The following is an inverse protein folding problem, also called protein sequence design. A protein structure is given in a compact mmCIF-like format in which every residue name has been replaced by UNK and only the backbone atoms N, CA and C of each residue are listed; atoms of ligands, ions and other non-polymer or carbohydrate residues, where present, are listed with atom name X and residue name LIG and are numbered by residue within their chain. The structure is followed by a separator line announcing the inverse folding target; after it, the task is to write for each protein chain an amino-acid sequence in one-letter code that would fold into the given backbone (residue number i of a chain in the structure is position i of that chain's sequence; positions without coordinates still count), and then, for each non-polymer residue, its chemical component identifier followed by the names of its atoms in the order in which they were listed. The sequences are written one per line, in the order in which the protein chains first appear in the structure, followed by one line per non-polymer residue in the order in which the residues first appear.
data_IF_996418639919
#
_entry.id   IF_996418639919
#
_cell.length_a   1.000
_cell.length_b   1.000
_cell.length_c   1.000
_cell.angle_alpha   90.00
_cell.angle_beta   90.00
_cell.angle_gamma   90.00
#
_symmetry.space_group_name_H-M   'P 1'
#
loop_
_entity.id
_entity.type
_entity.pdbx_description
1 polymer ?
#
# COMPACT_ATOMS: atom_id res chain seq x y z
N UNK A 1 0.20 -9.45 -12.48
CA UNK A 1 -0.53 -10.85 -13.47
C UNK A 1 -1.38 -11.50 -12.92
N UNK A 2 -1.22 -11.96 -11.28
CA UNK A 2 -2.42 -12.84 -10.70
C UNK A 2 -3.52 -12.23 -10.48
N UNK A 3 -3.38 -11.01 -9.46
CA UNK A 3 -4.75 -10.62 -9.08
C UNK A 3 -5.35 -10.12 -10.81
N UNK A 4 -4.98 -10.31 -12.11
CA UNK A 4 -5.58 -10.05 -12.93
C UNK A 4 -6.16 -11.31 -13.20
N UNK A 5 -5.09 -12.52 -13.38
CA UNK A 5 -6.11 -13.38 -12.95
C UNK A 5 -7.03 -14.22 -12.54
N UNK A 6 -7.44 -13.61 -11.23
CA UNK A 6 -8.71 -13.85 -10.45
C UNK A 6 -9.93 -12.40 -10.95
N UNK A 7 -9.53 -11.58 -11.26
CA UNK A 7 -10.56 -10.73 -11.80
C UNK A 7 -11.41 -11.32 -13.02
N UNK A 8 -10.21 -12.11 -13.81
CA UNK A 8 -10.51 -12.14 -14.65
C UNK A 8 -11.38 -13.65 -14.66
N UNK A 9 -11.23 -14.44 -13.70
CA UNK A 9 -11.87 -15.47 -12.97
C UNK A 9 -13.39 -14.83 -12.75
N UNK A 10 -13.61 -13.42 -11.79
CA UNK A 10 -14.73 -13.40 -10.76
C UNK A 10 -15.64 -12.46 -11.93
N UNK A 11 -15.14 -12.43 -13.55
CA UNK A 11 -15.92 -11.35 -14.71
C UNK A 11 -15.65 -10.15 -14.48
N UNK A 12 -14.62 -9.56 -13.61
CA UNK A 12 -14.50 -8.51 -13.35
C UNK A 12 -13.57 -7.57 -14.61
N UNK A 13 -14.15 -6.82 -15.33
CA UNK A 13 -13.24 -5.85 -16.58
C UNK A 13 -12.75 -5.29 -16.19
N UNK A 14 -11.33 -5.46 -16.46
CA UNK A 14 -10.02 -4.47 -15.90
C UNK A 14 -9.67 -3.51 -17.12
N UNK A 15 -9.88 -2.24 -17.28
CA UNK A 15 -9.21 -1.37 -18.33
C UNK A 15 -7.86 -0.92 -17.81
N UNK A 16 -6.90 -1.01 -18.20
CA UNK A 16 -5.27 -0.53 -17.41
C UNK A 16 -5.00 0.39 -18.50
N UNK A 17 -4.20 1.18 -17.94
CA UNK A 17 -3.42 2.65 -18.68
C UNK A 17 -4.10 3.55 -19.10
N UNK A 18 -5.43 3.47 -18.01
CA UNK A 18 -6.67 4.70 -18.39
C UNK A 18 -6.80 5.67 -17.69
N UNK A 19 -6.54 6.92 -17.68
CA UNK A 19 -7.30 8.09 -16.79
C UNK A 19 -8.39 8.44 -17.50
N UNK A 20 -9.10 8.67 -15.90
CA UNK A 20 -10.41 8.97 -16.10
C UNK A 20 -10.15 10.51 -16.64
N UNK A 21 -10.94 10.94 -17.72
CA UNK A 21 -10.95 12.32 -18.19
C UNK A 21 -12.28 13.43 -16.93
N UNK A 22 -13.31 12.36 -17.25
CA UNK A 22 -14.92 12.50 -17.11
C UNK A 22 -16.16 11.71 -16.46
N UNK A 23 -16.87 11.97 -15.22
CA UNK A 23 -18.01 11.07 -15.08
C UNK A 23 -19.04 12.30 -15.19
N UNK A 24 -20.26 11.64 -15.45
CA UNK A 24 -21.67 12.05 -15.75
C UNK A 24 -22.49 11.12 -15.74
N UNK A 25 -23.53 11.45 -14.99
CA UNK A 25 -25.26 10.80 -14.72
C UNK A 25 -25.90 11.30 -15.99
N UNK A 26 -26.29 9.75 -16.84
CA UNK A 26 -27.40 10.10 -17.65
C UNK A 26 -29.05 9.98 -17.50
N UNK A 27 -29.82 10.31 -18.44
CA UNK A 27 -30.91 10.77 -17.91
C UNK A 27 -31.82 9.27 -17.24
N UNK A 28 -31.36 7.94 -17.75
CA UNK A 28 -31.99 6.79 -17.64
C UNK A 28 -30.93 6.79 -16.02
N UNK A 29 -30.94 7.21 -15.12
CA UNK A 29 -29.60 7.51 -14.03
C UNK A 29 -28.19 6.85 -14.56
N UNK A 30 -27.85 5.95 -15.18
CA UNK A 30 -26.93 5.49 -15.04
C UNK A 30 -25.97 6.52 -15.11
N UNK A 31 -24.25 5.97 -14.70
CA UNK A 31 -23.09 7.25 -14.84
C UNK A 31 -22.48 6.50 -15.60
N UNK A 32 -21.97 7.16 -16.84
CA UNK A 32 -20.76 7.15 -18.03
C UNK A 32 -19.15 7.79 -17.02
N UNK A 33 -18.56 7.09 -17.58
CA UNK A 33 -17.03 7.44 -17.25
C UNK A 33 -16.22 7.56 -18.83
N UNK A 34 -15.40 8.51 -19.35
CA UNK A 34 -14.92 8.49 -20.17
C UNK A 34 -13.14 7.90 -20.10
N UNK A 35 -12.48 7.80 -20.34
CA UNK A 35 -10.85 7.21 -20.12
C UNK A 35 -10.61 8.32 -21.11
N UNK A 36 -9.19 8.23 -21.09
CA UNK A 36 -8.02 8.60 -22.35
C UNK A 36 -7.67 7.44 -22.92
N UNK A 37 -8.21 6.33 -22.77
CA UNK A 37 -8.08 4.94 -24.01
C UNK A 37 -8.66 5.09 -25.05
N UNK A 38 -8.62 4.68 -25.99
CA UNK A 38 -9.44 5.30 -27.41
C UNK A 38 -10.68 4.81 -27.19
N UNK A 39 -12.22 5.37 -27.24
CA UNK A 39 -12.88 4.84 -27.09
C UNK A 39 -14.04 4.11 -25.97
N UNK A 40 -13.07 3.60 -25.16
CA UNK A 40 -13.54 3.18 -23.85
C UNK A 40 -14.52 3.90 -22.55
N UNK A 41 -15.39 4.09 -22.96
CA UNK A 41 -16.74 4.69 -22.29
C UNK A 41 -16.94 3.37 -21.30
N UNK A 42 -17.02 3.57 -19.96
CA UNK A 42 -17.80 2.56 -19.46
C UNK A 42 -19.03 3.14 -18.43
N UNK A 43 -20.18 2.78 -18.62
CA UNK A 43 -21.27 3.08 -18.18
C UNK A 43 -21.73 1.43 -17.18
N UNK A 44 -22.29 2.27 -16.26
CA UNK A 44 -22.65 1.61 -14.87
C UNK A 44 -23.94 1.87 -13.82
N UNK A 45 -24.23 1.16 -13.41
CA UNK A 45 -25.34 1.91 -12.34
C UNK A 45 -24.85 2.53 -11.06
N UNK A 46 -23.99 2.80 -10.80
CA UNK A 46 -23.22 2.84 -9.74
C UNK A 46 -21.88 3.12 -9.92
N UNK A 47 -20.94 4.18 -9.39
CA UNK A 47 -19.86 4.68 -9.61
C UNK A 47 -19.32 4.72 -7.75
N UNK A 48 -17.32 4.45 -7.60
CA UNK A 48 -16.74 4.00 -6.42
C UNK A 48 -15.32 4.58 -6.97
N UNK A 49 -15.15 6.15 -6.17
CA UNK A 49 -13.93 6.91 -6.34
C UNK A 49 -13.06 5.76 -5.64
N UNK A 50 -11.33 5.44 -6.02
CA UNK A 50 -11.16 4.46 -4.97
C UNK A 50 -9.81 5.18 -5.67
N UNK A 51 -9.42 6.59 -5.71
CA UNK A 51 -8.35 6.71 -6.55
C UNK A 51 -7.19 7.34 -5.66
N UNK A 52 -7.22 7.29 -3.99
CA UNK A 52 -5.99 7.67 -3.32
C UNK A 52 -6.82 8.82 -2.25
N UNK A 53 -6.29 9.17 -1.52
CA UNK A 53 -6.51 9.81 -0.34
C UNK A 53 -6.01 11.18 -0.23
N UNK A 54 -6.47 12.27 0.61
CA UNK A 54 -5.69 12.91 0.89
C UNK A 54 -6.10 13.45 2.55
N UNK A 55 -4.93 13.34 2.86
CA UNK A 55 -4.62 13.86 4.71
C UNK A 55 -5.12 14.77 4.90
N UNK A 56 -6.02 14.48 6.64
CA UNK A 56 -6.84 15.48 6.84
C UNK A 56 -6.14 16.40 8.01
N UNK A 57 -5.45 17.03 6.81
CA UNK A 57 -4.75 17.74 7.68
C UNK A 57 -5.29 19.84 7.67
N UNK A 58 -6.00 19.78 6.58
CA UNK A 58 -6.72 21.50 6.37
C UNK A 58 -7.18 22.32 8.10
N UNK A 59 -7.94 21.49 8.39
CA UNK A 59 -8.99 21.89 9.54
C UNK A 59 -8.04 21.64 11.07
N UNK A 60 -6.42 21.87 11.11
CA UNK A 60 -5.94 21.54 12.08
C UNK A 60 -5.03 22.83 12.69
N UNK A 61 -5.84 24.06 11.60
CA UNK A 61 -5.01 25.53 11.99
C UNK A 61 -3.55 25.34 11.60
N UNK A 62 -2.79 24.76 11.07
CA UNK A 62 -1.81 24.67 10.79
C UNK A 62 -0.80 25.78 9.78
N UNK A 63 -1.81 26.60 9.44
CA UNK A 63 -1.35 28.18 9.12
C UNK A 63 -0.51 29.07 10.49
N UNK A 64 -1.13 29.13 11.33
CA UNK A 64 -0.76 29.45 12.67
C UNK A 64 0.39 28.76 13.28
N UNK A 65 0.96 27.86 12.41
CA UNK A 65 2.01 27.40 13.40
C UNK A 65 3.18 27.54 11.80
N UNK A 66 4.55 26.82 12.41
CA UNK A 66 5.46 27.00 11.48
C UNK A 66 5.76 25.45 11.24
N UNK A 67 4.83 24.60 11.19
CA UNK A 67 4.84 23.23 10.97
C UNK A 67 4.81 23.41 9.18
N UNK A 68 5.43 22.39 8.96
CA UNK A 68 5.81 22.11 7.24
C UNK A 68 4.77 20.91 6.90
N UNK A 69 4.03 21.35 5.98
CA UNK A 69 3.35 20.04 4.89
C UNK A 69 4.21 20.02 3.28
N UNK A 70 4.64 18.94 3.18
CA UNK A 70 4.52 18.21 1.59
C UNK A 70 3.63 18.95 0.36
N UNK A 71 3.80 18.79 -0.68
CA UNK A 71 3.03 19.25 -1.62
C UNK A 71 1.52 18.67 -1.84
N UNK A 72 1.22 17.32 -0.81
CA UNK A 72 0.46 16.96 -0.89
C UNK A 72 -0.16 16.76 0.13
N UNK A 73 -0.10 17.88 1.16
CA UNK A 73 -0.49 17.88 2.20
C UNK A 73 -0.29 17.34 3.53
N UNK A 74 0.53 16.15 3.76
CA UNK A 74 0.95 15.71 4.74
C UNK A 74 2.01 16.37 5.34
N UNK A 75 2.18 16.41 6.82
CA UNK A 75 2.90 16.98 7.43
C UNK A 75 4.42 16.17 7.46
N UNK A 76 5.26 17.24 7.02
CA UNK A 76 6.47 16.65 7.41
C UNK A 76 7.08 16.18 8.80
N UNK A 77 7.87 14.60 8.74
CA UNK A 77 8.55 14.25 9.69
C UNK A 77 9.90 13.70 9.47
N UNK A 78 10.66 14.02 10.70
CA UNK A 78 12.24 13.30 10.66
C UNK A 78 11.40 11.64 11.03
N UNK A 79 12.97 11.01 11.01
CA UNK A 79 12.87 9.65 11.44
C UNK A 79 11.94 8.72 12.72
N UNK A 80 12.06 9.90 13.38
CA UNK A 80 11.09 9.95 14.78
C UNK A 80 10.23 10.24 14.95
N UNK A 81 8.89 10.66 13.75
CA UNK A 81 7.92 10.66 13.83
C UNK A 81 7.70 12.70 14.34
N UNK A 82 8.92 13.50 14.36
CA UNK A 82 8.63 14.79 14.93
C UNK A 82 9.23 15.82 13.92
N UNK A 83 8.32 16.87 14.43
CA UNK A 83 8.10 17.68 13.15
C UNK A 83 9.31 18.75 12.98
N UNK A 84 9.34 19.92 11.99
CA UNK A 84 10.24 20.79 12.11
C UNK A 84 9.89 21.71 13.74
N UNK A 85 8.88 21.60 14.41
CA UNK A 85 9.00 22.32 15.40
C UNK A 85 9.25 21.39 16.58
N UNK A 86 10.16 21.80 17.75
CA UNK A 86 10.10 21.12 18.90
C UNK A 86 9.09 20.45 19.54
N UNK A 87 9.09 19.44 19.98
CA UNK A 87 7.88 18.88 21.06
C UNK A 87 6.57 18.62 20.67
N UNK A 88 6.54 18.89 18.85
CA UNK A 88 5.66 18.38 18.03
C UNK A 88 5.48 16.84 16.75
N UNK A 89 4.94 15.89 16.77
CA UNK A 89 4.66 14.97 16.70
C UNK A 89 3.70 14.57 15.36
N UNK A 90 3.93 14.33 14.28
CA UNK A 90 2.30 13.74 13.35
C UNK A 90 2.81 12.12 13.41
N UNK A 91 2.05 11.22 13.48
CA UNK A 91 2.09 9.68 13.87
C UNK A 91 0.47 9.50 12.58
N UNK A 92 0.43 8.28 11.60
CA UNK A 92 -0.31 7.42 11.23
C UNK A 92 -0.26 8.68 9.38
N UNK A 93 -1.87 8.40 9.23
CA UNK A 93 -1.85 8.77 7.67
C UNK A 93 -1.32 9.92 7.32
N UNK A 94 -1.39 11.12 8.49
CA UNK A 94 -1.16 12.68 8.18
C UNK A 94 0.48 12.75 7.93
N UNK A 95 1.68 12.03 8.73
CA UNK A 95 3.08 11.94 8.16
C UNK A 95 3.00 11.25 6.67
N UNK A 96 2.60 10.61 5.64
CA UNK A 96 2.33 10.22 4.87
C UNK A 96 3.36 8.72 4.73
N UNK A 97 3.81 8.30 5.82
CA UNK A 97 5.09 7.53 6.06
C UNK A 97 4.54 6.00 6.35
N UNK A 98 2.96 6.16 5.98
CA UNK A 98 2.38 4.82 5.57
C UNK A 98 1.17 5.14 6.66
N UNK A 99 -0.09 3.97 5.33
CA UNK A 99 -1.83 4.58 5.40
C UNK A 99 -2.21 3.33 5.91
N UNK A 100 -1.64 2.27 7.09
CA UNK A 100 -2.33 1.35 7.75
C UNK A 100 -2.67 1.45 8.99
N UNK A 101 -3.27 0.45 10.01
CA UNK A 101 -3.79 0.98 10.99
C UNK A 101 -2.36 0.47 11.91
N UNK A 102 -1.80 -0.75 11.45
CA UNK A 102 -0.21 -1.32 12.29
C UNK A 102 0.62 -0.25 12.09
N UNK A 103 0.74 0.62 10.61
CA UNK A 103 2.02 1.71 10.76
C UNK A 103 1.65 2.58 11.54
N UNK A 104 0.36 3.34 11.83
CA UNK A 104 -0.03 4.18 12.46
C UNK A 104 0.16 3.91 14.17
N UNK A 105 0.06 2.46 14.59
CA UNK A 105 0.54 2.11 15.70
C UNK A 105 2.08 1.85 15.98
N UNK A 106 2.86 1.56 15.06
CA UNK A 106 4.24 1.47 15.27
C UNK A 106 4.69 2.92 15.11
N UNK A 107 3.96 3.96 14.59
CA UNK A 107 4.48 5.37 14.62
C UNK A 107 4.01 6.01 16.22
N UNK A 108 3.05 5.48 16.75
CA UNK A 108 3.02 5.47 18.31
C UNK A 108 3.86 4.65 19.25
N UNK A 109 4.68 3.60 18.82
CA UNK A 109 5.79 3.05 19.57
C UNK A 109 7.11 3.84 19.14
N UNK A 110 7.26 4.28 17.88
CA UNK A 110 8.48 5.40 18.05
C UNK A 110 8.58 6.81 18.57
N UNK A 111 7.37 7.22 19.12
CA UNK A 111 7.01 8.53 19.56
C UNK A 111 7.02 8.47 20.94
N UNK A 112 6.47 6.82 21.26
CA UNK A 112 6.64 6.67 22.60
C UNK A 112 8.28 6.32 23.49
N UNK A 113 8.41 5.85 22.60
CA UNK A 113 10.42 5.47 22.60
C UNK A 113 11.04 6.91 22.77
N UNK A 114 10.59 7.38 21.83
CA UNK A 114 11.32 8.70 21.72
C UNK A 114 11.04 10.00 22.81
N UNK A 115 10.21 9.68 23.75
CA UNK A 115 9.22 10.34 24.76
C UNK A 115 9.93 9.71 26.91
N UNK A 116 9.90 8.34 25.96
CA UNK A 116 10.15 7.67 27.68
C UNK A 116 10.72 6.33 27.71
N UNK A 117 11.63 5.99 26.40
CA UNK A 117 12.07 5.06 26.47
C UNK A 117 13.66 5.56 26.26
N UNK A 118 14.85 4.12 25.46
CA UNK A 118 16.35 4.31 25.24
C UNK A 118 16.25 5.47 24.21
N UNK A 119 15.50 5.52 23.03
CA UNK A 119 14.97 6.40 22.05
C UNK A 119 16.25 6.02 20.58
N UNK A 120 15.77 4.52 20.74
CA UNK A 120 16.33 3.95 19.76
C UNK A 120 15.24 3.15 18.65
N UNK A 121 14.02 3.60 18.30
CA UNK A 121 13.63 3.20 17.24
C UNK A 121 12.98 4.26 16.71
N UNK A 122 13.14 4.23 14.90
CA UNK A 122 12.92 5.05 14.00
C UNK A 122 11.81 4.00 13.12
N UNK A 123 11.73 5.23 11.81
CA UNK A 123 11.00 5.07 10.93
C UNK A 123 11.24 3.57 9.56
N UNK A 124 12.58 4.00 9.33
CA UNK A 124 13.34 3.36 8.95
C UNK A 124 13.68 2.11 9.58
N UNK A 125 13.72 1.32 10.43
CA UNK A 125 13.40 0.11 10.99
C UNK A 125 12.09 -0.38 10.87
N UNK A 126 11.42 0.31 9.84
CA UNK A 126 10.15 -0.37 10.20
C UNK A 126 10.61 -1.62 8.72
N UNK A 127 9.92 -2.99 9.26
CA UNK A 127 9.78 -3.67 8.00
C UNK A 127 8.64 -3.40 7.02
N UNK A 128 8.33 -3.36 6.00
CA UNK A 128 7.57 -3.34 5.50
C UNK A 128 6.32 -4.55 5.24
N UNK A 129 5.12 -4.46 5.36
CA UNK A 129 3.72 -5.10 5.76
C UNK A 129 2.45 -4.68 5.58
N UNK A 130 2.01 -6.08 4.58
CA UNK A 130 0.39 -5.30 3.93
C UNK A 130 0.02 -6.63 3.41
N UNK A 131 -1.76 -6.32 3.46
CA UNK A 131 -2.47 -7.13 2.91
C UNK A 131 -3.02 -6.78 1.54
N UNK A 132 -3.96 -7.39 0.70
CA UNK A 132 -4.49 -6.52 0.23
C UNK A 132 -6.22 -8.06 0.48
N UNK A 133 -7.31 -7.13 0.64
CA UNK A 133 -8.35 -8.26 1.17
C UNK A 133 -9.08 -8.53 -0.09
N UNK A 134 -8.81 -8.83 -0.95
CA UNK A 134 -9.00 -9.86 -2.10
C UNK A 134 -9.51 -11.54 -1.56
N UNK A 135 -10.28 -12.10 -2.50
CA UNK A 135 -10.34 -13.50 -3.14
C UNK A 135 -9.86 -14.60 -3.49
N UNK A 136 -8.62 -15.16 -3.78
CA UNK A 136 -8.09 -15.21 -2.08
C UNK A 136 -7.04 -14.05 -1.78
N UNK A 137 -6.50 -13.42 -0.36
CA UNK A 137 -5.79 -12.76 -0.06
C UNK A 137 -4.55 -12.45 -0.13
N UNK A 138 -4.15 -11.53 -0.40
CA UNK A 138 -2.36 -11.93 -0.18
C UNK A 138 -1.80 -10.72 0.97
N UNK A 139 -1.22 -11.27 1.67
CA UNK A 139 -0.41 -10.74 2.73
C UNK A 139 1.50 -10.84 2.22
N UNK A 140 1.72 -9.73 2.34
CA UNK A 140 3.25 -9.50 2.14
C UNK A 140 3.89 -8.58 3.46
N UNK A 141 5.01 -9.44 3.39
CA UNK A 141 6.48 -8.69 4.55
C UNK A 141 7.76 -8.75 3.75
N UNK A 142 8.16 -7.51 3.91
CA UNK A 142 9.68 -7.25 4.02
C UNK A 142 9.53 -7.05 2.13
N UNK A 143 10.87 -6.72 1.63
CA UNK A 143 11.18 -6.08 0.05
C UNK A 143 10.64 -6.88 -1.16
N UNK A 144 10.38 -6.59 -1.73
CA UNK A 144 10.39 -7.30 -3.51
C UNK A 144 11.09 -7.37 -3.67
N UNK A 145 11.38 -8.39 -5.36
CA UNK A 145 12.13 -8.80 -6.03
C UNK A 145 13.02 -7.25 -6.48
N UNK A 146 12.45 -6.68 -7.02
CA UNK A 146 12.88 -5.28 -7.83
C UNK A 146 13.35 -4.58 -6.37
N UNK A 147 12.96 -4.15 -5.72
CA UNK A 147 13.86 -3.34 -4.07
C UNK A 147 14.88 -4.49 -3.50
N UNK A 148 15.16 -5.34 -3.27
CA UNK A 148 16.32 -6.49 -3.17
C UNK A 148 16.71 -6.13 -4.11
N UNK A 149 16.70 -6.15 -5.01
CA UNK A 149 17.79 -5.80 -6.67
C UNK A 149 17.97 -4.33 -6.66
N UNK A 150 17.39 -3.76 -6.62
CA UNK A 150 17.83 -2.22 -6.21
C UNK A 150 18.53 -1.50 -4.91
N UNK A 151 18.71 -2.36 -4.05
CA UNK A 151 18.90 -2.30 -2.77
C UNK A 151 20.64 -3.06 -3.15
N UNK A 152 21.20 -3.22 -4.34
CA UNK A 152 21.88 -4.20 -4.30
C UNK A 152 22.55 -5.74 -3.66
N UNK A 153 21.39 -6.19 -3.20
CA UNK A 153 21.35 -7.75 -3.07
C UNK A 153 21.14 -8.31 -4.10
N UNK A 154 22.25 -9.76 -3.82
CA UNK A 154 22.22 -10.88 -4.33
C UNK A 154 21.16 -12.02 -4.16
N UNK A 155 19.95 -12.56 -4.53
CA UNK A 155 19.16 -12.56 -4.29
C UNK A 155 18.65 -14.51 -4.55
N UNK A 156 18.26 -14.79 -3.74
CA UNK A 156 17.77 -16.60 -4.14
C UNK A 156 16.14 -16.72 -4.10
N UNK A 157 15.30 -16.95 -5.11
CA UNK A 157 13.69 -16.71 -4.63
C UNK A 157 13.80 -18.10 -5.30
N UNK A 158 12.79 -18.53 -3.74
CA UNK A 158 11.72 -19.60 -3.94
C UNK A 158 10.42 -19.04 -4.00
N UNK A 159 9.90 -19.96 -5.53
CA UNK A 159 8.33 -19.80 -5.70
C UNK A 159 7.84 -21.18 -5.51
N UNK A 160 6.48 -21.16 -5.07
CA UNK A 160 5.24 -22.43 -5.17
C UNK A 160 3.96 -21.60 -5.76
N UNK A 161 3.60 -22.07 -6.70
CA UNK A 161 1.90 -21.88 -7.16
C UNK A 161 1.04 -22.76 -5.94
N UNK A 162 0.14 -22.37 -5.70
CA UNK A 162 -0.78 -22.81 -4.95
C UNK A 162 -1.41 -24.05 -5.70
N UNK A 163 -1.93 -24.31 -6.95
CA UNK A 163 -1.84 -25.70 -7.50
C UNK A 163 -1.38 -26.96 -7.07
N UNK A 164 0.41 -26.19 -6.41
CA UNK A 164 0.88 -27.00 -6.07
C UNK A 164 1.10 -27.48 -4.47
N UNK A 165 0.56 -27.05 -4.09
CA UNK A 165 -0.20 -26.94 -2.48
C UNK A 165 -1.15 -27.60 -2.00
N UNK A 166 -1.53 -28.97 -1.25
CA UNK A 166 -2.05 -30.24 -1.15
C UNK A 166 -3.74 -29.66 -0.68
N UNK A 167 -3.46 -28.56 0.50
CA UNK A 167 -4.49 -27.98 0.90
C UNK A 167 -5.30 -27.00 0.50
N UNK A 168 -4.39 -26.23 -0.69
CA UNK A 168 -5.36 -26.01 -1.48
C UNK A 168 -5.97 -26.36 -2.63
N UNK A 169 -5.74 -27.35 -2.68
CA UNK A 169 -6.21 -28.05 -3.21
C UNK A 169 -7.53 -29.06 -3.17
N UNK A 170 -7.47 -29.08 -1.76
CA UNK A 170 -8.69 -29.90 -1.04
C UNK A 170 -9.55 -28.83 -0.85
N UNK A 171 -9.34 -27.31 -0.23
CA UNK A 171 -9.98 -26.35 -0.58
C UNK A 171 -10.67 -25.62 -1.85
N UNK A 172 -9.81 -26.18 -2.80
CA UNK A 172 -10.21 -25.49 -4.56
C UNK A 172 -9.78 -23.71 -4.72
N UNK A 173 -8.80 -23.46 -3.27
CA UNK A 173 -8.39 -22.21 -3.65
C UNK A 173 -6.92 -22.62 -3.89
N UNK A 174 -6.86 -22.30 -5.53
CA UNK A 174 -5.45 -22.68 -6.26
C UNK A 174 -4.82 -21.60 -6.75
N UNK A 175 -5.88 -20.28 -6.98
CA UNK A 175 -5.48 -19.08 -7.44
C UNK A 175 -3.94 -18.59 -6.36
N UNK A 176 -2.96 -18.36 -6.83
CA UNK A 176 -1.69 -16.96 -6.37
C UNK A 176 -0.73 -18.54 -6.07
N UNK A 177 0.20 -17.56 -5.44
CA UNK A 177 1.35 -18.66 -4.67
C UNK A 177 2.13 -18.02 -3.44
N UNK A 178 2.76 -18.83 -3.27
CA UNK A 178 4.11 -18.32 -2.43
C UNK A 178 5.14 -17.97 -2.94
N UNK A 179 5.88 -17.03 -2.54
CA UNK A 179 7.30 -16.62 -2.45
C UNK A 179 8.47 -16.44 -1.16
N UNK A 180 9.09 -16.34 -1.30
CA UNK A 180 10.27 -16.15 -0.43
C UNK A 180 11.45 -15.28 -1.28
N UNK A 181 12.34 -14.31 -0.80
CA UNK A 181 13.51 -13.85 -1.24
C UNK A 181 14.36 -14.04 -0.12
N UNK A 182 15.18 -14.33 -0.15
CA UNK A 182 16.37 -14.76 0.49
C UNK A 182 17.87 -13.75 -0.44
N UNK A 183 19.03 -13.43 0.96
CA UNK A 183 20.05 -12.88 0.53
C UNK A 183 20.98 -14.31 -0.12
N UNK A 184 21.25 -14.31 -1.14
CA UNK A 184 22.34 -15.53 -1.40
C UNK A 184 23.53 -16.04 -0.97
N UNK A 185 24.21 -14.24 -0.26
CA UNK A 185 25.39 -14.30 0.59
C UNK A 185 25.70 -14.76 1.85
N UNK A 186 24.43 -14.83 2.51
CA UNK A 186 23.67 -15.19 4.06
C UNK A 186 22.67 -15.58 4.56
N UNK A 187 22.15 -15.95 3.58
CA UNK A 187 20.94 -16.82 3.79
C UNK A 187 19.86 -15.97 4.52
N UNK A 188 19.48 -14.91 4.45
CA UNK A 188 18.85 -14.17 5.63
C UNK A 188 17.50 -13.83 4.37
N UNK A 189 16.12 -13.79 5.49
CA UNK A 189 15.18 -13.44 4.48
C UNK A 189 15.16 -12.28 4.38
N UNK A 190 14.78 -11.68 2.98
CA UNK A 190 14.68 -10.02 2.60
C UNK A 190 13.17 -10.39 2.83
N UNK A 191 12.14 -10.89 2.33
CA UNK A 191 10.61 -10.52 1.83
C UNK A 191 9.99 -11.93 1.51
N UNK A 192 8.59 -11.67 1.80
CA UNK A 192 7.87 -12.98 1.85
C UNK A 192 6.15 -12.20 1.06
N UNK A 193 5.85 -13.11 0.18
CA UNK A 193 4.17 -13.22 -0.18
C UNK A 193 3.39 -14.49 -0.02
N UNK A 194 2.43 -14.21 0.49
CA UNK A 194 1.52 -15.45 0.56
C UNK A 194 -0.18 -15.20 -0.10
#
# INVERSE_FOLDING_TARGET
QTVKEIFDAEKIDMIFNADTIKAYKNDDNTITVTTTKDGDNVTGTHLLLAIGRVPNTDLLGLENTSIEKNNRGFINVNEYCQTNVEGIYAMGDCNGKGAFTHTSYNDYQIVENQLFGEKNRKISDRITTYGLFIDPPLGRVGMTKTEAISNGHKILVAHRPMDKVGRAKEKGETFGFMEAIINAENNQFLGACV
#
